data_IF_333389109532
#
_entry.id   IF_333389109532
#
_cell.length_a   1.000
_cell.length_b   1.000
_cell.length_c   1.000
_cell.angle_alpha   90.00
_cell.angle_beta   90.00
_cell.angle_gamma   90.00
#
_symmetry.space_group_name_H-M   'P 1'
#
loop_
_entity.id
_entity.type
_entity.pdbx_description
1 polymer ?
#
# COMPACT_ATOMS: atom_id res chain seq x y z
N UNK A 1 -0.89 -16.14 -0.45
CA UNK A 1 -0.78 -14.95 0.25
C UNK A 1 0.74 -15.15 0.13
N UNK A 2 2.00 -14.08 0.31
CA UNK A 2 2.71 -13.43 -0.03
C UNK A 2 3.64 -14.72 1.59
N UNK A 3 4.87 -15.06 1.28
CA UNK A 3 6.26 -15.32 2.25
C UNK A 3 5.78 -14.25 3.06
N UNK A 4 6.10 -14.75 4.65
CA UNK A 4 6.44 -14.10 5.74
C UNK A 4 8.02 -13.03 5.68
N UNK A 5 8.67 -13.52 4.78
CA UNK A 5 10.27 -12.70 4.21
C UNK A 5 9.60 -12.14 3.27
N UNK A 6 9.00 -12.37 2.53
CA UNK A 6 8.69 -11.26 1.15
C UNK A 6 7.52 -10.51 1.66
N UNK A 7 7.07 -10.38 2.55
CA UNK A 7 5.75 -9.37 3.12
C UNK A 7 6.61 -8.62 4.00
N UNK A 8 7.64 -8.76 4.61
CA UNK A 8 8.45 -8.20 5.63
C UNK A 8 9.23 -6.94 4.51
N UNK A 9 9.82 -7.31 3.41
CA UNK A 9 10.78 -6.95 2.77
C UNK A 9 10.08 -5.75 1.95
N UNK A 10 8.89 -5.60 1.39
CA UNK A 10 7.83 -4.83 0.71
C UNK A 10 7.39 -4.19 1.97
N UNK A 11 7.48 -4.23 2.75
CA UNK A 11 6.67 -3.44 3.94
C UNK A 11 7.94 -2.52 4.19
N UNK A 12 9.07 -3.13 4.86
CA UNK A 12 10.14 -1.86 4.35
C UNK A 12 10.16 -1.30 3.20
N UNK A 13 10.35 -2.01 1.92
CA UNK A 13 10.07 -0.66 0.41
C UNK A 13 9.18 0.04 0.56
N UNK A 14 7.98 -0.20 0.89
CA UNK A 14 6.93 0.61 1.02
C UNK A 14 7.47 2.09 2.22
N UNK A 15 8.06 1.52 3.29
CA UNK A 15 8.48 2.57 4.84
C UNK A 15 9.70 3.38 4.11
N UNK A 16 10.48 2.69 3.21
CA UNK A 16 11.44 3.23 2.59
C UNK A 16 11.75 4.59 1.34
N UNK A 17 10.77 4.22 0.73
CA UNK A 17 10.52 4.37 -0.50
C UNK A 17 8.53 5.34 -1.04
N UNK A 18 7.70 4.71 -0.63
CA UNK A 18 6.10 5.20 -0.93
C UNK A 18 5.70 5.83 0.13
N UNK A 19 6.56 5.97 1.27
CA UNK A 19 5.84 6.85 2.74
C UNK A 19 6.36 8.15 2.42
N UNK A 20 7.30 8.37 1.30
CA UNK A 20 7.49 9.91 1.18
C UNK A 20 6.57 10.68 0.74
N UNK A 21 5.49 10.02 -0.32
CA UNK A 21 4.19 10.28 -1.03
C UNK A 21 3.37 10.67 -0.23
N UNK A 22 3.23 9.99 1.00
CA UNK A 22 2.51 10.24 1.75
C UNK A 22 2.26 9.67 2.59
N UNK A 23 2.79 10.60 4.06
CA UNK A 23 3.20 9.92 5.62
C UNK A 23 2.38 9.81 6.34
N UNK A 24 1.28 8.52 5.77
CA UNK A 24 0.63 8.17 7.17
C UNK A 24 0.47 7.49 8.13
N UNK A 25 2.08 6.73 7.92
CA UNK A 25 2.75 5.66 8.47
C UNK A 25 4.12 6.37 9.22
N UNK A 26 4.55 6.25 10.89
CA UNK A 26 5.56 6.54 11.54
C UNK A 26 6.62 5.36 11.54
N UNK A 27 7.51 5.24 10.14
CA UNK A 27 8.50 3.85 10.54
C UNK A 27 8.87 3.54 12.15
N UNK A 28 9.29 4.33 13.07
CA UNK A 28 9.33 3.70 14.34
C UNK A 28 8.26 3.21 15.23
N UNK A 29 6.99 3.51 15.02
CA UNK A 29 5.66 3.12 15.92
C UNK A 29 5.02 2.62 14.66
N UNK A 30 4.59 2.31 13.20
CA UNK A 30 4.36 1.39 13.10
C UNK A 30 5.04 0.76 12.02
N UNK A 31 5.32 -0.42 12.82
CA UNK A 31 6.39 -1.77 12.48
C UNK A 31 4.99 -2.73 11.66
N UNK A 32 5.80 -3.44 11.05
CA UNK A 32 5.16 -4.66 10.47
C UNK A 32 4.46 -5.35 11.23
N UNK A 33 4.61 -5.75 12.52
CA UNK A 33 3.55 -6.67 13.78
C UNK A 33 2.57 -5.81 14.10
N UNK A 34 3.03 -4.15 14.49
CA UNK A 34 1.88 -3.34 14.72
C UNK A 34 0.84 -2.97 13.83
N UNK A 35 1.07 -3.29 12.68
CA UNK A 35 -0.11 -2.94 10.99
C UNK A 35 -0.63 -4.36 11.03
N UNK A 36 0.25 -5.12 11.64
CA UNK A 36 -0.68 -7.11 11.09
C UNK A 36 -1.36 -6.75 11.77
N UNK A 37 -1.37 -6.83 13.40
CA UNK A 37 -2.08 -6.78 14.40
C UNK A 37 -3.17 -5.92 14.63
N UNK A 38 -2.84 -4.64 14.07
CA UNK A 38 -4.22 -3.69 13.93
C UNK A 38 -5.15 -3.57 12.77
N UNK A 39 -4.37 -4.17 11.58
CA UNK A 39 -5.70 -4.13 10.57
C UNK A 39 -4.83 -4.71 9.19
N UNK A 40 -5.45 -6.30 9.08
CA UNK A 40 -4.82 -7.42 7.78
C UNK A 40 -4.99 -6.37 6.68
N UNK A 41 -6.05 -5.83 6.73
CA UNK A 41 -6.84 -4.79 5.23
C UNK A 41 -5.26 -3.57 5.22
N UNK A 42 -5.20 -3.07 6.54
CA UNK A 42 -4.32 -2.14 6.40
C UNK A 42 -2.58 -2.35 5.64
N UNK A 43 -2.43 -4.04 6.28
CA UNK A 43 -1.38 -4.30 5.79
C UNK A 43 -1.30 -5.02 4.09
N UNK A 44 -2.52 -5.17 3.44
CA UNK A 44 -2.33 -5.89 2.23
C UNK A 44 -2.08 -4.67 1.68
N UNK A 45 -3.03 -3.41 1.67
CA UNK A 45 -2.60 -1.66 0.93
C UNK A 45 -1.28 -1.59 0.89
N UNK A 46 -0.82 -1.44 2.01
CA UNK A 46 1.09 -1.17 2.07
C UNK A 46 2.09 -2.16 1.43
N UNK A 47 1.18 -3.43 1.23
CA UNK A 47 1.97 -4.74 0.45
C UNK A 47 1.83 -4.54 -0.89
N UNK A 48 0.29 -3.95 -1.32
CA UNK A 48 -0.16 -4.11 -3.00
C UNK A 48 0.69 -2.82 -3.71
N UNK A 49 0.94 -1.55 -2.44
CA UNK A 49 1.40 -0.29 -3.11
C UNK A 49 2.79 -0.69 -3.30
N UNK A 50 3.95 -1.30 -2.12
CA UNK A 50 5.04 -1.78 -2.21
C UNK A 50 5.50 -3.02 -3.63
N UNK A 51 4.51 -3.34 -3.74
CA UNK A 51 4.82 -4.29 -4.95
C UNK A 51 4.49 -3.57 -6.50
N UNK A 52 3.73 -2.02 -6.38
CA UNK A 52 3.74 -1.40 -7.31
C UNK A 52 4.71 -0.72 -8.04
N UNK A 53 5.56 -0.80 -6.46
CA UNK A 53 6.85 -0.04 -6.46
C UNK A 53 8.12 -0.12 -7.11
N UNK A 54 8.18 -1.44 -6.97
CA UNK A 54 9.13 -2.41 -7.15
C UNK A 54 9.21 -2.75 -8.74
N UNK A 55 9.43 -2.12 -9.75
CA UNK A 55 9.62 -2.19 -11.08
C UNK A 55 10.96 -2.96 -11.23
N UNK A 56 11.51 -3.59 -10.39
CA UNK A 56 12.69 -4.15 -10.48
C UNK A 56 12.67 -5.68 -10.75
N UNK A 57 11.23 -6.09 -9.89
CA UNK A 57 11.08 -7.47 -9.99
C UNK A 57 10.10 -7.85 -11.10
N UNK A 58 10.15 -8.28 -12.19
CA UNK A 58 9.20 -8.37 -13.50
C UNK A 58 8.23 -9.36 -13.01
N UNK A 59 9.02 -10.54 -12.13
CA UNK A 59 8.43 -11.65 -12.25
C UNK A 59 7.10 -12.04 -11.25
N UNK A 60 6.29 -10.80 -10.74
CA UNK A 60 5.24 -10.59 -9.93
C UNK A 60 4.39 -9.93 -10.38
N UNK A 61 4.11 -9.60 -11.68
CA UNK A 61 2.90 -8.66 -12.12
C UNK A 61 1.58 -9.50 -11.65
N UNK A 62 1.36 -10.94 -12.04
CA UNK A 62 0.47 -11.48 -11.33
C UNK A 62 -0.09 -11.76 -9.88
N UNK A 63 1.11 -11.23 -8.88
CA UNK A 63 1.24 -11.39 -7.25
C UNK A 63 0.88 -9.91 -7.13
N UNK A 64 1.43 -8.66 -8.17
CA UNK A 64 1.02 -7.64 -7.79
C UNK A 64 -0.73 -7.19 -8.07
N UNK A 65 -1.03 -8.11 -9.10
CA UNK A 65 -2.48 -7.76 -9.49
C UNK A 65 -3.55 -8.49 -8.64
N UNK A 66 -2.82 -9.54 -8.40
CA UNK A 66 -3.79 -10.73 -7.38
C UNK A 66 -3.67 -9.72 -5.93
N UNK A 67 -2.54 -9.35 -5.12
CA UNK A 67 -2.33 -8.20 -4.03
C UNK A 67 -3.87 -7.42 -4.25
N UNK A 68 -3.25 -7.03 -5.14
CA UNK A 68 -4.36 -5.32 -5.23
C UNK A 68 -5.80 -5.79 -5.43
N UNK A 69 -6.66 -6.66 -6.26
CA UNK A 69 -7.54 -7.44 -5.98
C UNK A 69 -7.94 -7.51 -4.60
N UNK A 70 -6.71 -8.15 -4.40
CA UNK A 70 -7.23 -8.45 -2.43
C UNK A 70 -7.79 -7.56 -2.10
N UNK A 71 -6.55 -6.26 -2.12
CA UNK A 71 -6.79 -5.03 -1.27
C UNK A 71 -8.40 -4.70 -2.11
N UNK A 72 -8.90 -4.52 -2.94
CA UNK A 72 -10.26 -4.15 -3.38
C UNK A 72 -11.20 -4.99 -2.55
N UNK A 73 -11.02 -6.14 -3.06
CA UNK A 73 -12.28 -7.26 -1.95
C UNK A 73 -12.04 -6.63 -0.52
N UNK A 74 -11.52 -6.21 0.26
CA UNK A 74 -11.47 -6.11 1.40
C UNK A 74 -11.56 -4.60 2.14
N UNK A 75 -11.44 -3.74 0.81
CA UNK A 75 -11.67 -2.33 0.95
C UNK A 75 -13.51 -2.33 0.66
N UNK A 76 -13.73 -2.89 -0.12
CA UNK A 76 -15.22 -3.63 -0.25
C UNK A 76 -16.07 -4.05 0.87
N UNK A 77 -15.36 -4.70 1.21
CA UNK A 77 -15.95 -5.57 2.66
C UNK A 77 -15.64 -4.36 3.84
N UNK A 78 -15.02 -3.27 3.99
CA UNK A 78 -14.27 -2.73 5.06
C UNK A 78 -15.33 -1.27 4.77
N UNK A 79 -16.32 -0.86 3.71
CA UNK A 79 -16.95 0.02 3.55
C UNK A 79 -18.38 0.20 4.15
N UNK A 80 -18.95 -1.45 4.54
CA UNK A 80 -19.96 -1.61 5.42
C UNK A 80 -19.81 -1.70 6.60
N UNK A 81 -18.66 -1.62 7.20
CA UNK A 81 -18.66 -2.05 8.56
C UNK A 81 -19.63 -0.59 9.46
N UNK A 82 -20.11 -1.38 10.36
CA UNK A 82 -20.31 0.47 10.97
C UNK A 82 -19.54 0.79 12.01
N UNK A 83 -18.36 0.60 12.28
CA UNK A 83 -17.11 2.04 12.82
C UNK A 83 -16.12 1.86 12.44
N UNK A 84 -15.66 2.09 11.10
CA UNK A 84 -14.35 2.17 10.46
C UNK A 84 -13.34 2.96 11.29
N UNK A 85 -12.46 1.89 12.00
CA UNK A 85 -10.96 2.60 12.81
C UNK A 85 -10.26 3.24 11.93
N UNK A 86 -9.27 4.14 12.29
CA UNK A 86 -8.31 5.13 11.94
C UNK A 86 -7.84 4.52 10.74
N UNK A 87 -7.11 3.50 10.97
CA UNK A 87 -5.97 2.30 9.93
C UNK A 87 -7.02 1.98 9.02
N UNK A 88 -8.21 2.06 8.94
CA UNK A 88 -9.04 1.72 7.58
C UNK A 88 -9.26 2.62 6.86
N UNK A 89 -9.47 4.05 7.44
CA UNK A 89 -9.77 5.19 6.82
C UNK A 89 -8.22 5.68 6.37
N UNK A 90 -7.15 5.53 6.63
CA UNK A 90 -5.66 5.37 6.00
C UNK A 90 -5.39 4.64 5.00
N UNK A 91 -5.58 3.29 5.03
CA UNK A 91 -5.71 2.17 4.10
C UNK A 91 -6.29 2.58 2.79
N UNK A 92 -7.42 3.23 3.20
CA UNK A 92 -9.22 3.41 1.73
C UNK A 92 -7.90 5.10 1.42
N UNK A 93 -7.61 5.78 1.90
CA UNK A 93 -7.02 7.14 1.53
C UNK A 93 -5.57 6.74 0.60
N UNK A 94 -4.70 5.19 0.85
CA UNK A 94 -3.88 4.97 0.72
C UNK A 94 -4.31 4.15 -0.94
N UNK A 95 -5.42 3.40 -0.76
CA UNK A 95 -5.78 2.73 -2.38
C UNK A 95 -6.33 3.49 -3.07
N UNK A 96 -6.65 4.44 -2.82
CA UNK A 96 -7.44 5.90 -3.39
C UNK A 96 -5.84 6.36 -4.25
N UNK A 97 -4.92 6.60 -3.15
CA UNK A 97 -3.66 7.34 -3.85
C UNK A 97 -3.29 6.90 -5.16
N UNK A 98 -3.27 5.51 -5.05
CA UNK A 98 -2.64 4.36 -5.73
C UNK A 98 -3.48 3.86 -6.61
N UNK A 99 -4.74 3.92 -6.85
CA UNK A 99 -5.05 3.69 -7.99
C UNK A 99 -4.71 3.75 -9.10
N UNK A 100 -4.73 2.72 -9.77
CA UNK A 100 -3.40 3.01 -11.01
C UNK A 100 -4.35 4.01 -12.11
N UNK A 101 -4.84 4.59 -12.16
CA UNK A 101 -5.18 6.16 -12.91
C UNK A 101 -4.01 7.36 -12.42
N UNK A 102 -4.18 7.43 -11.30
CA UNK A 102 -3.57 8.64 -11.02
C UNK A 102 -2.03 8.62 -10.38
N UNK A 103 -1.27 7.46 -9.71
CA UNK A 103 0.15 7.49 -9.71
C UNK A 103 0.76 7.87 -10.29
N UNK A 104 1.05 7.02 -11.61
CA UNK A 104 1.61 7.23 -12.66
C UNK A 104 1.88 8.91 -13.36
N UNK A 105 0.43 9.76 -13.05
CA UNK A 105 0.12 10.51 -13.54
C UNK A 105 0.98 11.54 -12.61
N UNK A 106 0.74 11.41 -11.61
CA UNK A 106 1.38 11.78 -10.69
C UNK A 106 3.12 12.40 -10.48
N UNK A 107 3.36 11.17 -10.38
CA UNK A 107 4.91 10.62 -11.11
C UNK A 107 5.33 11.57 -11.90
N UNK A 108 4.86 11.66 -13.21
CA UNK A 108 4.98 12.08 -14.52
C UNK A 108 5.05 13.53 -14.92
N UNK A 109 3.59 14.20 -13.66
CA UNK A 109 3.67 15.28 -13.36
C UNK A 109 4.61 16.12 -12.28
N UNK A 110 4.67 15.25 -11.03
CA UNK A 110 5.79 15.97 -10.70
C UNK A 110 7.48 16.22 -11.03
N UNK A 111 7.41 15.23 -12.22
CA UNK A 111 9.16 15.35 -13.21
C UNK A 111 8.68 16.77 -13.96
N UNK A 112 7.71 17.54 -14.32
CA UNK A 112 7.64 18.41 -15.23
C UNK A 112 7.45 20.00 -14.32
N UNK A 113 7.08 20.00 -12.87
CA UNK A 113 7.28 21.45 -12.32
C UNK A 113 8.98 21.71 -11.53
N UNK A 114 10.05 21.12 -12.01
CA UNK A 114 11.37 21.27 -11.77
C UNK A 114 12.26 21.70 -13.50
N UNK A 115 11.37 22.36 -14.62
CA UNK A 115 12.14 22.86 -15.37
C UNK A 115 11.49 24.55 -15.49
#
# INVERSE_FOLDING_TARGET
MLSESSARDAFHLYMTGANAFLPLFDPIVDTFEAVRQSSTFCLTVILAIALSVDRARPSSEKLRDHTHAEACHLAAKSLFMASPRLETVQAMVLLAAYSEKNWVRFVTRARWVRK
#
